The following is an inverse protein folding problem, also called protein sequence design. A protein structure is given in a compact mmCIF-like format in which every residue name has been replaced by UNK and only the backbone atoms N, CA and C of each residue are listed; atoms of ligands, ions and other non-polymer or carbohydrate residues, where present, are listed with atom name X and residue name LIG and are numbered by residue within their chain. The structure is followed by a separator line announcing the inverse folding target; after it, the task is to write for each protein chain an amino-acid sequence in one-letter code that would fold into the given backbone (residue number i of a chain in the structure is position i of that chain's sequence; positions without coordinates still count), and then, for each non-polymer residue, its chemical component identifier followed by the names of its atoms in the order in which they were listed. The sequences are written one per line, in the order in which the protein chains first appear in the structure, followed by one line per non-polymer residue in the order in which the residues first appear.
data_IF_676467721745
#
_entry.id   IF_676467721745
#
_cell.length_a   1.000
_cell.length_b   1.000
_cell.length_c   1.000
_cell.angle_alpha   90.00
_cell.angle_beta   90.00
_cell.angle_gamma   90.00
#
_symmetry.space_group_name_H-M   'P 1'
#
loop_
_entity.id
_entity.type
_entity.pdbx_description
1 polymer ?
#
# COMPACT_ATOMS: atom_id res chain seq x y z
N UNK A 1 6.12 18.67 -19.47
CA UNK A 1 5.35 17.90 -19.55
C UNK A 1 6.09 16.63 -19.42
N UNK A 2 6.88 16.81 -20.26
CA UNK A 2 7.69 15.59 -20.65
C UNK A 2 8.70 14.84 -19.68
N UNK A 3 9.04 15.96 -18.51
CA UNK A 3 9.90 15.23 -17.60
C UNK A 3 9.08 15.04 -16.35
N UNK A 4 7.89 15.41 -15.97
CA UNK A 4 6.41 14.88 -15.02
C UNK A 4 6.50 13.44 -15.39
N UNK A 5 6.19 13.24 -16.62
CA UNK A 5 6.08 11.75 -17.29
C UNK A 5 6.85 10.76 -17.11
N UNK A 6 8.28 10.93 -17.50
CA UNK A 6 9.55 10.17 -17.36
C UNK A 6 9.78 9.98 -15.62
N UNK A 7 9.61 10.93 -14.63
CA UNK A 7 9.09 10.80 -13.34
C UNK A 7 8.18 9.80 -12.74
N UNK A 8 7.60 9.88 -13.58
CA UNK A 8 6.47 9.60 -12.93
C UNK A 8 5.98 7.85 -13.07
N UNK A 9 6.51 7.54 -14.76
CA UNK A 9 7.04 6.32 -14.92
C UNK A 9 8.24 5.64 -13.97
N UNK A 10 9.03 6.38 -13.54
CA UNK A 10 10.09 5.72 -12.39
C UNK A 10 9.51 5.45 -10.91
N UNK A 11 8.37 6.14 -10.64
CA UNK A 11 8.04 6.44 -9.38
C UNK A 11 6.81 5.05 -9.07
N UNK A 12 5.67 4.84 -10.58
CA UNK A 12 5.17 3.77 -10.58
C UNK A 12 5.28 2.41 -11.18
N UNK A 13 6.32 2.40 -12.07
CA UNK A 13 7.05 1.25 -12.50
C UNK A 13 8.07 0.34 -12.30
N UNK A 14 9.36 1.58 -11.63
CA UNK A 14 10.49 0.89 -12.10
C UNK A 14 10.73 1.17 -10.11
N UNK A 15 10.70 1.78 -9.59
CA UNK A 15 11.36 2.02 -7.95
C UNK A 15 10.19 1.10 -7.40
N UNK A 16 8.93 1.07 -7.22
CA UNK A 16 8.12 -0.17 -6.94
C UNK A 16 8.84 -1.49 -6.97
N UNK A 17 9.35 -2.34 -7.55
CA UNK A 17 9.71 -3.30 -8.12
C UNK A 17 11.05 -3.52 -7.56
N UNK A 18 11.90 -2.22 -8.12
CA UNK A 18 13.47 -2.15 -7.58
C UNK A 18 13.37 -2.26 -5.50
N UNK A 19 12.65 -1.87 -5.21
CA UNK A 19 12.64 -1.64 -3.77
C UNK A 19 12.13 -3.06 -3.45
N UNK A 20 10.87 -3.57 -3.68
CA UNK A 20 10.93 -5.32 -3.51
C UNK A 20 12.12 -6.33 -3.92
N UNK A 21 12.73 -5.79 -4.58
CA UNK A 21 14.29 -6.63 -5.02
C UNK A 21 15.04 -6.62 -4.18
N UNK A 22 15.43 -5.15 -3.54
CA UNK A 22 16.26 -4.79 -2.81
C UNK A 22 15.99 -5.49 -1.40
N UNK A 23 14.98 -5.65 -1.01
CA UNK A 23 14.17 -5.88 -0.08
C UNK A 23 14.89 -8.15 0.15
N UNK A 24 14.23 -8.32 -0.96
CA UNK A 24 14.56 -9.51 -0.82
C UNK A 24 16.25 -9.80 -1.29
N UNK A 25 17.00 -9.09 -1.78
CA UNK A 25 18.54 -9.09 -1.59
C UNK A 25 19.32 -9.09 -0.84
N UNK A 26 18.63 -8.10 -0.19
CA UNK A 26 19.34 -7.67 1.47
C UNK A 26 18.85 -9.11 2.82
N UNK A 27 17.36 -9.70 2.68
CA UNK A 27 17.29 -10.75 3.07
C UNK A 27 18.16 -12.55 2.86
N UNK A 28 18.30 -12.04 1.58
CA UNK A 28 19.39 -13.34 0.91
C UNK A 28 20.88 -13.41 1.43
N UNK A 29 21.25 -11.90 1.13
CA UNK A 29 22.67 -11.51 1.60
C UNK A 29 22.98 -11.76 3.23
N UNK A 30 22.05 -11.98 3.83
CA UNK A 30 22.34 -10.84 5.12
C UNK A 30 22.46 -12.94 5.88
N UNK A 31 21.17 -14.07 5.27
CA UNK A 31 21.10 -15.31 5.63
C UNK A 31 22.48 -16.12 4.77
N UNK A 32 23.34 -15.64 3.73
CA UNK A 32 24.35 -16.20 3.19
C UNK A 32 25.61 -15.74 4.37
N UNK A 33 25.41 -14.18 4.83
CA UNK A 33 26.57 -13.70 5.92
C UNK A 33 26.59 -14.55 6.80
N UNK A 34 25.84 -15.57 7.68
CA UNK A 34 25.54 -16.45 8.52
C UNK A 34 24.60 -15.08 9.56
N UNK A 35 24.33 -14.40 9.18
CA UNK A 35 23.53 -13.33 10.61
C UNK A 35 21.81 -14.09 10.83
N UNK A 36 21.80 -13.76 11.48
CA UNK A 36 19.88 -14.11 12.45
C UNK A 36 18.99 -13.32 11.17
N UNK A 37 17.99 -14.25 10.53
CA UNK A 37 17.23 -13.55 9.68
C UNK A 37 15.92 -13.02 10.45
N UNK A 38 15.92 -13.41 11.56
CA UNK A 38 14.85 -13.02 12.64
C UNK A 38 14.97 -11.72 12.88
N UNK A 39 16.40 -11.12 13.09
CA UNK A 39 16.52 -9.74 13.09
C UNK A 39 15.92 -8.80 11.96
N UNK A 40 16.30 -9.67 10.91
CA UNK A 40 15.41 -8.30 9.74
C UNK A 40 13.88 -9.10 8.88
N UNK A 41 13.42 -9.89 10.03
CA UNK A 41 11.87 -10.38 9.22
C UNK A 41 10.52 -9.30 9.63
N UNK A 42 11.20 -7.99 10.88
CA UNK A 42 10.09 -7.40 10.42
C UNK A 42 10.30 -6.60 9.26
N UNK A 43 9.21 -5.50 8.96
CA UNK A 43 9.43 -4.12 7.59
C UNK A 43 10.42 -3.43 8.43
N UNK A 44 10.02 -3.34 9.46
CA UNK A 44 11.02 -1.97 10.32
C UNK A 44 12.22 -1.96 10.31
N UNK A 45 12.93 -3.45 10.65
CA UNK A 45 14.45 -3.76 10.65
C UNK A 45 14.85 -3.34 8.96
N UNK A 46 13.81 -3.53 7.84
CA UNK A 46 14.71 -3.07 6.45
C UNK A 46 14.94 -1.81 6.36
N UNK A 47 15.25 -0.89 5.55
CA UNK A 47 16.30 -0.13 5.45
C UNK A 47 14.66 0.89 4.78
N UNK A 48 14.63 2.57 5.16
CA UNK A 48 13.77 3.09 4.57
C UNK A 48 13.62 3.61 3.36
N UNK A 49 13.45 3.24 2.03
CA UNK A 49 13.81 4.24 0.72
C UNK A 49 13.35 5.53 0.58
N UNK A 50 13.39 6.09 1.14
CA UNK A 50 12.58 7.58 0.25
C UNK A 50 12.72 8.22 -1.12
N UNK A 51 11.80 8.37 -2.17
CA UNK A 51 12.13 8.56 -3.06
C UNK A 51 11.80 10.42 -3.07
N UNK A 52 12.46 11.06 -3.93
CA UNK A 52 12.43 12.65 -4.32
C UNK A 52 12.84 12.88 -5.62
N UNK A 53 11.95 14.19 -5.67
CA UNK A 53 12.22 14.53 -6.97
C UNK A 53 12.21 16.28 -7.11
N UNK A 54 13.13 16.67 -8.11
CA UNK A 54 12.96 18.21 -8.21
C UNK A 54 11.88 18.44 -9.14
N UNK A 55 11.83 17.56 -9.81
CA UNK A 55 10.42 17.58 -11.16
C UNK A 55 9.38 18.46 -10.74
N UNK A 56 9.02 19.67 -11.11
CA UNK A 56 7.51 20.70 -11.05
C UNK A 56 8.27 20.99 -9.35
N UNK A 57 9.03 21.28 -8.85
CA UNK A 57 8.86 22.18 -7.21
C UNK A 57 10.14 23.03 -7.19
N UNK A 58 11.21 22.73 -7.94
CA UNK A 58 12.33 23.77 -7.98
C UNK A 58 12.16 24.89 -8.59
N UNK A 59 12.72 25.98 -8.01
CA UNK A 59 12.07 27.22 -8.66
C UNK A 59 13.52 28.09 -9.39
N UNK A 60 14.56 27.71 -8.59
CA UNK A 60 15.83 28.15 -8.80
C UNK A 60 16.20 28.41 -10.38
N UNK A 61 16.00 30.12 -10.70
CA UNK A 61 16.36 30.04 -12.35
C UNK A 61 15.45 29.85 -13.35
N UNK A 62 13.95 29.27 -13.10
CA UNK A 62 13.41 28.64 -13.78
C UNK A 62 11.93 29.16 -13.78
N UNK A 63 11.33 30.17 -14.60
CA UNK A 63 10.45 31.19 -14.61
C UNK A 63 9.14 30.31 -14.72
N UNK A 64 8.91 28.93 -15.34
CA UNK A 64 7.72 28.21 -15.84
C UNK A 64 7.39 27.20 -14.51
N UNK A 65 8.33 27.30 -13.47
CA UNK A 65 7.98 26.91 -12.36
C UNK A 65 7.02 27.33 -11.51
N UNK A 66 6.17 27.31 -11.83
CA UNK A 66 5.09 28.38 -10.96
C UNK A 66 4.29 27.16 -9.95
N UNK A 67 3.56 28.15 -8.99
CA UNK A 67 2.64 27.44 -7.72
C UNK A 67 1.75 26.23 -8.45
N UNK A 68 0.96 26.88 -9.70
CA UNK A 68 0.32 25.82 -10.30
C UNK A 68 0.60 24.43 -10.59
N UNK A 69 2.17 24.81 -11.18
CA UNK A 69 2.85 23.57 -11.65
C UNK A 69 3.44 22.78 -10.61
N UNK A 70 3.63 23.36 -9.60
CA UNK A 70 3.99 22.04 -8.74
C UNK A 70 2.67 21.87 -8.01
N UNK A 71 1.40 22.52 -7.61
CA UNK A 71 0.55 21.97 -7.42
C UNK A 71 0.11 20.73 -8.13
N UNK A 72 -0.18 20.48 -9.51
CA UNK A 72 -0.44 19.59 -10.46
C UNK A 72 0.71 19.01 -10.60
N UNK A 73 2.06 18.57 -10.12
CA UNK A 73 3.02 17.79 -10.14
C UNK A 73 2.68 17.15 -8.94
N UNK A 74 2.26 17.63 -7.62
CA UNK A 74 2.44 16.64 -6.22
C UNK A 74 0.82 15.85 -6.47
N UNK A 75 -0.03 16.61 -7.04
CA UNK A 75 -1.37 16.14 -7.08
C UNK A 75 -1.15 14.53 -7.92
N UNK A 76 -0.42 14.78 -9.41
CA UNK A 76 -0.08 13.69 -10.22
C UNK A 76 0.66 12.46 -9.14
N UNK A 77 1.61 12.69 -8.88
CA UNK A 77 2.34 12.01 -7.45
C UNK A 77 1.41 11.74 -6.92
N UNK A 78 0.84 11.96 -6.09
CA UNK A 78 -0.24 11.43 -4.97
C UNK A 78 -1.51 10.52 -5.75
N UNK A 79 -1.75 10.88 -6.77
CA UNK A 79 -2.40 9.83 -7.98
C UNK A 79 -1.94 8.63 -8.22
N UNK A 80 -0.60 9.28 -8.73
CA UNK A 80 0.15 7.25 -8.68
C UNK A 80 0.47 6.50 -7.65
N UNK A 81 0.69 7.53 -6.67
CA UNK A 81 1.25 6.79 -5.19
C UNK A 81 0.02 5.93 -4.80
N UNK A 82 -1.23 6.41 -4.49
CA UNK A 82 -2.34 5.77 -4.37
C UNK A 82 -3.01 4.78 -5.54
N UNK A 83 -2.50 4.69 -6.73
CA UNK A 83 -2.84 3.66 -7.98
C UNK A 83 -2.16 2.81 -7.60
N UNK A 84 -0.64 2.65 -7.34
CA UNK A 84 0.26 1.59 -6.99
C UNK A 84 -0.10 1.41 -6.22
N UNK A 85 -0.76 1.83 -4.85
CA UNK A 85 -0.92 0.63 -3.65
C UNK A 85 -2.53 0.28 -3.71
N UNK A 86 -3.27 0.48 -4.69
CA UNK A 86 -4.43 -0.41 -5.14
C UNK A 86 -3.76 -1.26 -6.03
N UNK A 87 -3.18 -1.30 -6.64
CA UNK A 87 -2.81 -2.44 -7.64
C UNK A 87 -1.74 -3.31 -6.62
N UNK A 88 -1.33 -3.20 -5.86
CA UNK A 88 -0.55 -4.12 -4.62
C UNK A 88 -1.53 -5.07 -4.04
N UNK A 89 -2.22 -4.06 -3.66
CA UNK A 89 -3.19 -4.58 -2.42
C UNK A 89 -4.04 -5.49 -3.86
N UNK A 90 -4.30 -5.26 -4.63
CA UNK A 90 -4.87 -6.15 -5.54
C UNK A 90 -4.32 -7.35 -5.73
N UNK A 91 -2.87 -7.29 -5.88
CA UNK A 91 -1.96 -8.36 -6.12
C UNK A 91 -2.05 -8.94 -4.77
N UNK A 92 -2.15 -8.40 -3.46
CA UNK A 92 -1.96 -9.05 -2.45
C UNK A 92 -3.21 -10.05 -2.06
N UNK A 93 -4.61 -9.65 -2.44
CA UNK A 93 -5.98 -10.12 -2.10
C UNK A 93 -5.63 -11.27 -2.85
N UNK A 94 -4.68 -11.34 -4.58
CA UNK A 94 -5.25 -12.80 -5.25
C UNK A 94 -3.87 -13.64 -4.60
N UNK A 95 -2.82 -13.20 -4.11
CA UNK A 95 -2.28 -14.14 -3.46
C UNK A 95 -2.66 -14.62 -2.13
N UNK A 96 -3.13 -14.04 -1.15
CA UNK A 96 -4.19 -14.45 -0.13
C UNK A 96 -5.24 -15.00 0.31
N UNK A 97 -5.44 -15.95 -0.95
CA UNK A 97 -6.41 -16.72 -1.09
C UNK A 97 -6.01 -17.73 -0.55
N UNK A 98 -6.33 -17.75 0.80
CA UNK A 98 -6.82 -18.68 2.11
C UNK A 98 -8.01 -19.03 2.37
N UNK A 99 -8.37 -20.57 2.26
CA UNK A 99 -9.83 -20.59 2.88
C UNK A 99 -9.65 -20.25 4.49
N UNK A 100 -11.03 -19.92 4.92
CA UNK A 100 -11.31 -20.34 6.09
C UNK A 100 -11.08 -21.83 6.71
N UNK A 101 -11.26 -22.71 6.15
CA UNK A 101 -11.76 -24.01 6.72
C UNK A 101 -10.03 -24.34 6.36
N UNK A 102 -8.80 -24.25 5.96
CA UNK A 102 -7.74 -24.05 5.75
C UNK A 102 -6.92 -23.64 7.20
N UNK A 103 -7.09 -22.13 7.50
CA UNK A 103 -7.00 -21.43 8.34
C UNK A 103 -7.85 -20.56 8.94
N UNK A 104 -7.92 -20.93 10.24
CA UNK A 104 -9.57 -20.19 10.84
C UNK A 104 -8.69 -19.08 11.09
N UNK A 105 -9.67 -17.64 10.81
CA UNK A 105 -9.48 -16.81 11.13
C UNK A 105 -9.41 -16.65 12.58
N UNK A 106 -8.75 -15.40 13.79
CA UNK A 106 -9.15 -15.24 14.88
C UNK A 106 -10.45 -14.49 14.78
N UNK A 107 -11.07 -14.84 16.14
CA UNK A 107 -12.12 -13.77 16.37
C UNK A 107 -11.81 -12.28 16.34
N UNK A 108 -10.67 -12.00 16.70
CA UNK A 108 -10.74 -10.41 16.50
C UNK A 108 -10.39 -9.91 14.90
N UNK A 109 -9.76 -10.84 14.45
CA UNK A 109 -9.62 -10.56 12.64
C UNK A 109 -11.09 -10.36 12.62
N UNK A 110 -11.80 -11.49 12.56
CA UNK A 110 -13.70 -11.74 12.42
C UNK A 110 -14.35 -10.24 12.69
N UNK A 111 -13.93 -9.88 13.89
CA UNK A 111 -14.58 -7.93 14.05
C UNK A 111 -14.60 -6.84 13.60
N UNK A 112 -13.12 -7.04 13.37
CA UNK A 112 -11.83 -6.02 12.44
C UNK A 112 -12.71 -6.23 11.07
N UNK A 113 -12.93 -6.94 10.83
CA UNK A 113 -13.57 -7.20 9.25
C UNK A 113 -14.78 -7.03 8.98
N UNK A 114 -16.08 -7.14 9.92
CA UNK A 114 -17.06 -6.76 10.25
C UNK A 114 -17.18 -5.07 10.38
N UNK A 115 -16.40 -4.60 11.64
CA UNK A 115 -16.37 -3.45 11.38
C UNK A 115 -16.02 -2.76 10.54
N UNK A 116 -14.53 -2.65 9.19
CA UNK A 116 -14.09 -2.62 8.27
C UNK A 116 -15.60 -2.02 7.24
N UNK A 117 -16.52 -3.44 7.30
CA UNK A 117 -17.38 -4.08 5.91
C UNK A 117 -18.62 -2.31 6.45
N UNK A 118 -18.78 -2.33 8.07
CA UNK A 118 -20.23 -1.80 7.91
C UNK A 118 -19.67 -0.27 7.98
N UNK A 119 -18.48 0.15 7.97
CA UNK A 119 -17.95 1.65 8.11
C UNK A 119 -18.14 1.83 6.44
N UNK A 120 -18.45 1.05 5.53
CA UNK A 120 -18.60 1.16 4.07
C UNK A 120 -19.42 0.98 3.40
N UNK A 121 -20.71 0.37 4.19
CA UNK A 121 -22.11 0.62 3.90
C UNK A 121 -22.02 -1.03 2.91
N UNK A 122 -23.02 -0.37 1.63
CA UNK A 122 -23.02 -1.26 0.63
C UNK A 122 -21.54 -1.73 -0.48
N UNK A 123 -20.96 -1.03 0.03
CA UNK A 123 -19.79 -1.28 -0.67
C UNK A 123 -18.81 -2.25 0.34
N UNK A 124 -18.89 -2.26 1.43
CA UNK A 124 -18.13 -3.41 2.41
C UNK A 124 -18.95 -4.48 2.21
N UNK A 125 -20.56 -4.32 2.16
CA UNK A 125 -20.99 -5.60 2.29
C UNK A 125 -20.71 -6.25 0.43
N UNK A 126 -20.43 -5.81 -0.21
CA UNK A 126 -20.14 -5.99 -1.47
C UNK A 126 -18.73 -6.65 -1.56
N UNK A 127 -17.94 -6.23 -0.77
CA UNK A 127 -16.27 -6.76 -0.92
C UNK A 127 -16.05 -8.01 0.08
N UNK A 128 -16.93 -8.42 1.33
CA UNK A 128 -17.59 -9.60 1.93
C UNK A 128 -18.37 -10.71 1.22
N UNK A 129 -18.86 -10.16 0.25
CA UNK A 129 -20.19 -11.44 -0.71
C UNK A 129 -18.91 -11.88 -2.00
N UNK A 130 -17.68 -11.26 -2.43
CA UNK A 130 -16.94 -11.38 -3.56
C UNK A 130 -16.49 -12.46 -3.23
N UNK A 131 -15.82 -12.74 -1.71
CA UNK A 131 -14.25 -13.61 -2.02
C UNK A 131 -15.16 -14.14 -0.18
N UNK A 132 -16.89 -15.26 -0.40
CA UNK A 132 -17.35 -16.07 0.91
C UNK A 132 -16.20 -16.67 1.58
N UNK A 133 -15.61 -16.91 2.64
CA UNK A 133 -15.11 -18.19 3.09
C UNK A 133 -13.44 -17.86 3.08
N UNK A 134 -13.03 -16.39 2.27
CA UNK A 134 -11.97 -16.19 2.67
C UNK A 134 -11.53 -14.73 3.05
N UNK A 135 -11.66 -15.17 4.23
CA UNK A 135 -12.03 -13.56 5.09
C UNK A 135 -10.89 -13.16 5.05
N UNK A 136 -9.72 -13.61 4.90
CA UNK A 136 -8.01 -12.72 5.09
C UNK A 136 -8.41 -12.01 3.53
N UNK A 137 -8.84 -12.61 2.43
CA UNK A 137 -8.91 -11.83 1.04
C UNK A 137 -10.04 -10.65 1.52
N UNK A 138 -10.95 -10.81 1.99
CA UNK A 138 -12.06 -10.02 2.45
C UNK A 138 -11.91 -8.76 3.15
N UNK A 139 -10.68 -9.06 4.44
CA UNK A 139 -9.70 -8.27 5.15
C UNK A 139 -8.85 -7.39 4.59
N UNK A 140 -8.33 -7.93 3.09
CA UNK A 140 -7.34 -6.74 2.01
C UNK A 140 -8.56 -5.99 0.83
N UNK A 141 -10.07 -6.93 0.62
CA UNK A 141 -10.32 -5.97 -0.25
C UNK A 141 -11.33 -4.99 0.34
N UNK A 142 -11.01 -4.50 1.92
CA UNK A 142 -11.98 -3.67 2.53
C UNK A 142 -10.54 -2.38 2.80
N UNK A 143 -9.45 -2.82 2.95
CA UNK A 143 -7.98 -2.18 3.20
C UNK A 143 -8.41 -1.17 2.01
N UNK A 144 -8.42 -1.60 0.92
CA UNK A 144 -8.55 -1.40 -0.26
C UNK A 144 -9.36 0.00 -0.68
N UNK A 145 -11.10 -0.62 0.08
CA UNK A 145 -11.94 0.53 -0.01
C UNK A 145 -11.36 1.53 0.88
N UNK A 146 -10.30 1.55 1.92
CA UNK A 146 -10.44 2.96 2.84
C UNK A 146 -8.94 3.42 2.55
N UNK A 147 -8.21 2.96 1.41
CA UNK A 147 -7.53 3.78 0.47
C UNK A 147 -8.11 5.00 -0.18
N UNK A 148 -7.26 5.99 0.13
CA UNK A 148 -7.88 7.43 -0.41
C UNK A 148 -8.23 7.68 -2.24
N UNK A 149 -9.24 8.51 -2.22
CA UNK A 149 -9.41 8.52 -3.68
C UNK A 149 -7.90 9.06 -4.67
N UNK A 150 -7.63 8.42 -5.84
CA UNK A 150 -6.79 9.05 -6.57
C UNK A 150 -6.72 10.47 -6.54
N UNK A 151 -7.40 11.26 -6.80
CA UNK A 151 -8.31 12.65 -6.89
C UNK A 151 -9.46 12.57 -6.42
N UNK A 152 -9.05 14.01 -5.88
CA UNK A 152 -10.69 14.81 -5.19
C UNK A 152 -10.47 14.52 -3.41
N UNK A 153 -11.68 14.61 -2.98
CA UNK A 153 -11.78 14.28 -1.56
C UNK A 153 -11.83 13.01 -1.06
N UNK A 154 -11.38 13.18 0.69
CA UNK A 154 -11.57 12.03 1.34
C UNK A 154 -12.96 11.85 0.93
N UNK A 155 -13.41 9.91 0.97
CA UNK A 155 -14.82 9.46 1.24
C UNK A 155 -14.86 9.37 2.57
N UNK A 156 -15.70 8.80 3.14
CA UNK A 156 -16.42 8.66 4.58
C UNK A 156 -15.49 6.90 4.87
N UNK A 157 -14.57 7.10 6.06
CA UNK A 157 -13.66 5.97 6.54
C UNK A 157 -12.50 5.37 5.61
N UNK A 158 -12.17 6.45 4.78
CA UNK A 158 -11.16 6.64 4.43
C UNK A 158 -9.87 7.23 4.31
N UNK A 159 -8.41 6.27 4.57
CA UNK A 159 -7.24 6.69 5.76
C UNK A 159 -7.03 8.16 5.37
N UNK A 160 -6.62 9.26 6.16
CA UNK A 160 -6.03 10.32 5.84
C UNK A 160 -4.41 10.44 5.29
N UNK A 161 -3.89 9.49 6.19
CA UNK A 161 -2.33 9.31 6.18
C UNK A 161 -2.26 7.76 5.93
N UNK A 162 -0.65 7.63 5.27
CA UNK A 162 -0.14 6.24 5.13
C UNK A 162 -0.22 5.45 6.30
N UNK A 163 0.15 5.67 7.55
CA UNK A 163 -0.02 5.34 8.88
C UNK A 163 -1.00 4.50 9.04
N UNK A 164 -2.38 4.96 8.71
CA UNK A 164 -3.43 4.09 8.64
C UNK A 164 -3.45 2.57 7.76
N UNK A 165 -2.46 2.48 6.90
CA UNK A 165 -2.68 1.87 5.93
C UNK A 165 -1.40 1.06 6.16
N UNK A 166 -0.53 1.53 6.53
CA UNK A 166 0.32 0.48 7.27
C UNK A 166 0.05 -0.33 8.58
N UNK A 167 -0.78 0.30 10.08
CA UNK A 167 -1.73 -0.18 10.63
C UNK A 167 -2.50 -1.24 10.01
N UNK A 168 -2.98 -1.39 9.23
CA UNK A 168 -3.74 -2.41 8.33
C UNK A 168 -3.24 -3.42 8.33
N UNK A 169 -2.15 -3.05 7.45
CA UNK A 169 -1.47 -4.25 7.01
C UNK A 169 -0.59 -5.08 8.14
N UNK A 170 -0.13 -4.33 9.12
CA UNK A 170 0.46 -5.16 9.98
C UNK A 170 -0.33 -5.90 10.98
N UNK A 171 -1.38 -5.47 11.22
CA UNK A 171 -2.35 -5.53 11.83
C UNK A 171 -2.91 -7.26 10.88
N UNK A 172 -2.82 -7.24 9.88
CA UNK A 172 -3.19 -8.70 8.98
C UNK A 172 -2.21 -9.73 9.31
N UNK A 173 -0.99 -9.13 8.94
CA UNK A 173 0.05 -9.67 9.01
C UNK A 173 0.44 -10.41 10.44
N UNK A 174 0.34 -9.60 11.99
CA UNK A 174 0.70 -10.39 12.81
C UNK A 174 -0.79 -11.60 13.03
N UNK A 175 -1.53 -11.54 12.23
CA UNK A 175 -2.80 -12.47 12.99
C UNK A 175 -2.58 -13.43 11.90
N UNK A 176 -2.12 -13.44 10.79
CA UNK A 176 -1.36 -14.38 9.86
C UNK A 176 -0.47 -15.49 10.61
N UNK A 177 0.31 -15.08 11.57
CA UNK A 177 1.69 -15.57 12.30
C UNK A 177 1.02 -16.40 13.46
N UNK A 178 -0.15 -15.94 14.10
CA UNK A 178 -0.78 -16.58 15.06
C UNK A 178 -1.27 -18.25 14.93
#
# INVERSE_FOLDING_TARGET
QSELRNINYFLSKVFPDAIVSMDLRLRQAWEEAGFDVARIEHPDALPVVALGTWVGGDRDGHPLVTAEVTTRALGLFRATAVATCHERLETLGQRLSLGDHLQEPPAVFRRQVEKHAAAHGEAGEAALKRNIGETWRQYVNLVRLRLPNPVGELGPGQHRTPEGVIADLLFLRETLIE
#
